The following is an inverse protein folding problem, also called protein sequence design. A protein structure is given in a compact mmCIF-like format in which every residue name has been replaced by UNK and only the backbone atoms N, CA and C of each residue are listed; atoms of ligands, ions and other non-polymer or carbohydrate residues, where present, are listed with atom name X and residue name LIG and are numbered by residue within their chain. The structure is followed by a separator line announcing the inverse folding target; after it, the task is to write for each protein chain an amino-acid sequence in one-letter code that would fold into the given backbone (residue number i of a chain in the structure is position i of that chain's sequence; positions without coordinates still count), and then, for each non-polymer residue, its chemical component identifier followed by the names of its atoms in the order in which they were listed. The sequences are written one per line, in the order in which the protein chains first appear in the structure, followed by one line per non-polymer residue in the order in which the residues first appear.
data_IF_365785416396
#
_entry.id   IF_365785416396
#
_cell.length_a   1.000
_cell.length_b   1.000
_cell.length_c   1.000
_cell.angle_alpha   90.00
_cell.angle_beta   90.00
_cell.angle_gamma   90.00
#
_symmetry.space_group_name_H-M   'P 1'
#
loop_
_entity.id
_entity.type
_entity.pdbx_description
1 polymer ?
#
# COMPACT_ATOMS: atom_id res chain seq x y z
N UNK A 1 -4.32 -44.78 -13.57
CA UNK A 1 -4.65 -43.98 -13.95
C UNK A 1 -4.79 -43.11 -13.46
N UNK A 2 -4.81 -41.75 -12.93
CA UNK A 2 -3.55 -41.83 -12.54
C UNK A 2 -3.76 -40.22 -11.46
N UNK A 3 -3.66 -40.43 -10.16
CA UNK A 3 -3.99 -39.03 -9.38
C UNK A 3 -2.72 -37.98 -9.43
N UNK A 4 -3.12 -36.93 -9.82
CA UNK A 4 -2.71 -35.86 -10.06
C UNK A 4 -1.83 -34.74 -8.25
N UNK A 5 -0.66 -35.56 -8.11
CA UNK A 5 0.13 -35.03 -6.77
C UNK A 5 -0.01 -33.52 -6.98
N UNK A 6 -1.14 -33.05 -6.72
CA UNK A 6 -1.32 -31.74 -6.27
C UNK A 6 -0.21 -31.05 -4.80
N UNK A 7 0.96 -30.65 -4.96
CA UNK A 7 1.70 -30.14 -3.92
C UNK A 7 1.26 -29.59 -2.97
N UNK A 8 0.63 -29.49 -1.82
CA UNK A 8 0.43 -28.67 -0.73
C UNK A 8 1.41 -27.87 -0.57
N UNK A 9 0.46 -26.39 -1.63
CA UNK A 9 1.01 -25.07 -1.47
C UNK A 9 1.47 -24.72 0.18
N UNK A 10 2.41 -24.98 1.05
CA UNK A 10 2.46 -25.09 2.36
C UNK A 10 2.57 -23.64 2.26
N UNK A 11 1.31 -22.80 2.71
CA UNK A 11 1.85 -21.32 3.47
C UNK A 11 2.43 -21.40 4.00
N UNK A 12 4.18 -20.64 4.52
CA UNK A 12 4.80 -20.74 4.70
C UNK A 12 3.85 -19.33 5.62
N UNK A 13 3.95 -19.59 7.53
CA UNK A 13 3.88 -19.14 7.91
C UNK A 13 4.03 -17.64 8.37
N UNK A 14 4.20 -16.39 8.13
CA UNK A 14 4.52 -15.71 8.30
C UNK A 14 4.07 -14.27 7.38
N UNK A 15 4.80 -13.06 7.41
CA UNK A 15 4.62 -11.72 6.07
C UNK A 15 5.69 -11.68 5.13
N UNK A 16 4.59 -11.54 3.82
CA UNK A 16 5.97 -12.50 2.86
C UNK A 16 5.89 -10.62 2.08
N UNK A 17 6.77 -10.41 2.06
CA UNK A 17 7.33 -9.04 0.95
C UNK A 17 7.27 -8.93 -0.35
N UNK A 18 6.45 -7.88 -0.50
CA UNK A 18 5.79 -7.48 -1.95
C UNK A 18 6.36 -7.06 -2.63
N UNK A 19 7.59 -7.21 -4.01
CA UNK A 19 7.69 -5.68 -4.80
C UNK A 19 6.57 -4.90 -5.02
N UNK A 20 6.93 -3.71 -4.73
CA UNK A 20 5.95 -2.30 -5.43
C UNK A 20 6.32 -2.74 -6.90
N UNK A 21 5.31 -2.84 -7.82
CA UNK A 21 5.57 -2.89 -8.94
C UNK A 21 3.72 -2.89 -9.04
N UNK A 22 3.09 -2.61 -10.51
CA UNK A 22 1.98 -2.50 -11.12
C UNK A 22 0.73 -4.08 -10.85
N UNK A 23 1.44 -4.99 -10.91
CA UNK A 23 0.47 -6.04 -10.99
C UNK A 23 0.33 -6.42 -9.02
N UNK A 24 1.56 -6.37 -8.23
CA UNK A 24 1.06 -6.52 -6.68
C UNK A 24 0.13 -5.42 -6.20
N UNK A 25 0.28 -4.27 -6.83
CA UNK A 25 -0.73 -3.19 -6.58
C UNK A 25 -2.17 -3.62 -6.67
N UNK A 26 -1.99 -3.56 -8.24
CA UNK A 26 -3.74 -3.97 -9.02
C UNK A 26 -4.04 -5.81 -7.94
N UNK A 27 -3.29 -7.01 -8.00
CA UNK A 27 -3.84 -7.82 -7.03
C UNK A 27 -4.19 -7.24 -5.42
N UNK A 28 -3.75 -6.73 -5.08
CA UNK A 28 -3.91 -5.82 -3.59
C UNK A 28 -5.50 -5.03 -3.25
N UNK A 29 -5.10 -4.14 -4.34
CA UNK A 29 -6.24 -3.14 -4.81
C UNK A 29 -8.00 -3.87 -4.50
N UNK A 30 -7.42 -5.25 -5.77
CA UNK A 30 -8.60 -5.76 -5.82
C UNK A 30 -9.19 -7.15 -4.99
N UNK A 31 -7.97 -7.24 -4.30
CA UNK A 31 -8.32 -8.24 -2.81
C UNK A 31 -9.03 -7.70 -1.29
N UNK A 32 -8.90 -6.22 -1.88
CA UNK A 32 -9.63 -5.07 -0.62
C UNK A 32 -10.78 -5.00 -0.90
N UNK A 33 -11.23 -4.55 -2.43
CA UNK A 33 -12.79 -3.77 -3.45
C UNK A 33 -14.06 -4.75 -2.16
N UNK A 34 -14.75 -4.17 -1.85
CA UNK A 34 -15.58 -4.26 -1.32
C UNK A 34 -16.62 -4.94 -2.49
N UNK A 35 -17.75 -6.51 -1.71
CA UNK A 35 -18.66 -6.86 -2.68
C UNK A 35 -20.06 -7.19 -2.31
N UNK A 36 -20.59 -7.61 -3.00
CA UNK A 36 -22.13 -7.44 -2.38
C UNK A 36 -22.43 -8.04 -0.77
N UNK A 37 -21.79 -8.90 -0.78
CA UNK A 37 -21.18 -10.03 0.78
C UNK A 37 -20.76 -9.06 1.88
N UNK A 38 -20.17 -7.92 1.22
CA UNK A 38 -18.67 -7.11 2.56
C UNK A 38 -19.81 -6.62 3.70
N UNK A 39 -19.78 -6.42 4.78
CA UNK A 39 -20.18 -6.05 5.83
C UNK A 39 -19.80 -4.81 6.36
N UNK A 40 -18.88 -4.74 6.51
CA UNK A 40 -18.20 -3.64 6.64
C UNK A 40 -16.96 -2.57 5.78
N UNK A 41 -17.65 -1.72 5.36
CA UNK A 41 -17.36 -1.19 4.60
C UNK A 41 -16.79 0.63 4.86
N UNK A 42 -15.29 0.82 4.19
CA UNK A 42 -15.07 2.18 4.29
C UNK A 42 -15.06 2.84 2.37
N UNK A 43 -15.13 4.06 2.64
CA UNK A 43 -15.56 4.84 1.32
C UNK A 43 -14.65 6.43 1.35
N UNK A 44 -13.44 6.01 1.71
CA UNK A 44 -12.54 7.54 1.84
C UNK A 44 -12.10 8.22 1.12
N UNK A 45 -12.25 9.03 1.00
CA UNK A 45 -12.55 10.26 -0.05
C UNK A 45 -10.70 11.11 -0.44
N UNK A 46 -10.23 10.53 -0.99
CA UNK A 46 -9.00 11.24 -1.22
C UNK A 46 -8.76 13.14 -1.25
N UNK A 47 -9.60 13.30 -2.51
CA UNK A 47 -9.52 14.76 -2.84
C UNK A 47 -10.95 15.47 -2.00
N UNK A 48 -10.86 16.07 -1.21
CA UNK A 48 -12.09 16.68 -0.67
C UNK A 48 -12.14 18.34 -0.69
N UNK A 49 -13.44 18.53 -1.11
CA UNK A 49 -13.81 20.03 -1.22
C UNK A 49 -13.66 20.44 -0.25
N UNK A 50 -13.35 20.18 1.29
CA UNK A 50 -13.02 20.35 2.38
C UNK A 50 -11.32 20.62 2.28
N UNK A 51 -10.90 20.26 1.62
CA UNK A 51 -9.67 20.25 1.86
C UNK A 51 -8.92 21.09 0.32
N UNK A 52 -9.74 21.80 -0.24
CA UNK A 52 -9.36 22.76 -1.48
C UNK A 52 -9.37 22.90 -2.66
N UNK A 53 -10.54 21.33 -2.80
CA UNK A 53 -10.44 21.20 -4.30
C UNK A 53 -12.09 21.54 -4.49
N UNK A 54 -12.32 21.77 -6.15
CA UNK A 54 -13.58 22.18 -6.26
C UNK A 54 -14.77 21.34 -6.14
N UNK A 55 -14.45 20.03 -5.94
CA UNK A 55 -15.86 18.90 -5.55
C UNK A 55 -15.00 18.19 -5.35
N UNK A 56 -15.83 16.90 -4.39
CA UNK A 56 -15.46 16.21 -3.42
C UNK A 56 -14.80 14.91 -4.93
N UNK A 57 -13.85 14.14 -5.17
CA UNK A 57 -13.26 13.10 -5.76
C UNK A 57 -14.49 11.54 -5.47
N UNK A 58 -14.81 10.77 -6.48
CA UNK A 58 -15.75 9.78 -6.42
C UNK A 58 -14.84 8.70 -5.30
N UNK A 59 -15.24 8.56 -4.44
CA UNK A 59 -14.76 7.67 -3.21
C UNK A 59 -14.58 6.10 -3.81
N UNK A 60 -13.47 5.52 -3.51
CA UNK A 60 -13.17 3.74 -3.70
C UNK A 60 -14.24 3.30 -2.50
N UNK A 61 -15.19 1.91 -2.88
CA UNK A 61 -15.48 1.15 -1.74
C UNK A 61 -14.64 0.39 -1.00
N UNK A 62 -13.88 -0.17 -0.30
CA UNK A 62 -13.28 -1.00 -0.18
C UNK A 62 -14.22 -1.72 1.34
N UNK A 63 -13.66 -3.20 1.43
CA UNK A 63 -14.13 -4.24 2.78
C UNK A 63 -13.03 -3.79 3.58
N UNK A 64 -13.48 -2.93 4.70
CA UNK A 64 -12.71 -2.71 6.07
C UNK A 64 -11.92 -3.97 6.71
N UNK A 65 -12.65 -5.18 6.54
CA UNK A 65 -11.67 -6.38 7.23
C UNK A 65 -10.87 -6.49 6.33
N UNK A 66 -10.76 -6.31 4.95
CA UNK A 66 -10.04 -6.86 4.34
C UNK A 66 -8.59 -5.90 4.01
N UNK A 67 -9.07 -4.57 4.11
CA UNK A 67 -7.64 -3.84 4.37
C UNK A 67 -7.39 -3.97 5.34
N UNK A 68 -7.82 -4.37 7.14
CA UNK A 68 -7.38 -4.81 7.60
C UNK A 68 -6.34 -5.64 7.55
N UNK A 69 -6.52 -6.61 6.95
CA UNK A 69 -5.78 -7.62 6.84
C UNK A 69 -4.48 -7.81 5.66
N UNK A 70 -4.83 -6.54 4.82
CA UNK A 70 -3.60 -6.24 3.91
C UNK A 70 -2.72 -4.70 4.17
N UNK A 71 -2.82 -4.57 5.34
CA UNK A 71 -2.18 -3.56 5.82
C UNK A 71 -0.85 -3.31 5.93
N UNK A 72 -0.53 -4.43 6.54
CA UNK A 72 1.33 -4.47 6.43
C UNK A 72 1.67 -4.71 5.29
N UNK A 73 0.83 -5.43 4.40
CA UNK A 73 1.58 -5.14 3.11
C UNK A 73 1.23 -4.16 1.91
N UNK A 74 0.21 -3.27 2.39
CA UNK A 74 -0.42 -2.05 1.58
C UNK A 74 1.05 -1.26 2.32
N UNK A 75 1.64 -1.05 3.58
CA UNK A 75 2.22 -0.29 4.23
C UNK A 75 4.03 -0.72 3.93
N UNK A 76 4.11 -1.93 3.52
CA UNK A 76 5.76 -2.71 2.47
C UNK A 76 5.69 -1.80 1.39
N UNK A 77 4.33 -1.91 0.45
CA UNK A 77 4.47 -1.16 -1.02
C UNK A 77 4.77 0.22 -1.02
N UNK A 78 4.47 0.93 0.33
CA UNK A 78 4.52 2.35 0.63
C UNK A 78 5.98 2.34 0.91
N UNK A 79 6.88 1.44 1.91
CA UNK A 79 7.87 1.61 2.47
C UNK A 79 8.73 2.16 1.62
N UNK A 80 8.59 1.15 0.13
CA UNK A 80 9.53 1.14 -1.53
C UNK A 80 10.06 2.62 -1.59
N UNK A 81 8.75 3.42 -1.14
CA UNK A 81 8.65 4.84 -1.97
C UNK A 81 10.18 5.66 -1.81
N UNK A 82 10.22 6.47 -2.73
CA UNK A 82 12.15 7.57 -2.41
C UNK A 82 11.04 8.84 -1.21
N UNK A 83 10.38 8.92 -1.15
CA UNK A 83 9.34 10.00 -0.05
C UNK A 83 9.63 9.61 1.27
N UNK A 84 9.48 8.45 1.43
CA UNK A 84 9.79 7.44 2.51
C UNK A 84 11.20 7.77 3.23
N UNK A 85 11.77 6.92 2.34
CA UNK A 85 13.45 7.04 2.52
C UNK A 85 13.98 7.98 2.90
N UNK A 86 13.71 9.35 2.02
CA UNK A 86 13.94 10.50 2.36
C UNK A 86 13.54 11.45 3.32
N UNK A 87 12.63 10.65 4.22
CA UNK A 87 11.56 11.26 5.60
C UNK A 87 11.18 12.65 5.22
N UNK A 88 10.75 12.33 3.73
CA UNK A 88 10.35 13.74 4.02
C UNK A 88 9.05 14.57 4.30
N UNK A 89 8.27 13.42 5.33
CA UNK A 89 7.18 13.82 5.77
C UNK A 89 5.94 14.20 5.23
N UNK A 90 5.36 14.04 3.54
CA UNK A 90 4.26 14.39 2.60
C UNK A 90 4.79 13.64 1.24
N UNK A 91 3.52 12.93 0.92
CA UNK A 91 3.73 12.68 -0.31
C UNK A 91 2.56 13.09 -1.55
N UNK A 92 3.14 13.83 -2.80
CA UNK A 92 2.43 14.28 -4.08
C UNK A 92 2.21 12.81 -4.73
N UNK A 93 0.84 13.21 -5.44
CA UNK A 93 0.49 12.18 -6.25
C UNK A 93 0.99 11.52 -7.38
N UNK A 94 2.30 12.58 -7.57
CA UNK A 94 3.08 12.07 -8.84
C UNK A 94 4.39 11.47 -8.20
N UNK A 95 4.88 12.04 -6.89
CA UNK A 95 5.74 11.58 -6.35
C UNK A 95 6.07 9.96 -5.95
N UNK A 96 5.10 9.36 -5.75
CA UNK A 96 4.85 7.87 -5.29
C UNK A 96 4.79 7.03 -6.48
N UNK A 97 5.42 7.47 -7.63
CA UNK A 97 5.59 6.79 -9.16
C UNK A 97 7.02 6.30 -9.30
N UNK A 98 7.92 6.92 -8.09
CA UNK A 98 9.44 7.10 -7.83
C UNK A 98 9.81 6.20 -6.27
N UNK A 99 10.53 5.33 -7.14
CA UNK A 99 11.08 3.96 -5.35
C UNK A 99 12.05 4.54 -4.52
N UNK A 100 12.54 4.00 -3.87
CA UNK A 100 13.76 4.60 -2.95
C UNK A 100 15.04 4.21 -4.03
N UNK A 101 15.23 3.24 -5.07
CA UNK A 101 16.08 3.50 -6.25
C UNK A 101 16.24 4.55 -6.72
N UNK A 102 15.19 5.18 -6.80
CA UNK A 102 14.99 6.77 -7.94
C UNK A 102 14.22 5.76 -8.91
N UNK A 103 14.01 4.60 -9.34
CA UNK A 103 13.29 4.20 -10.13
C UNK A 103 11.72 4.35 -10.34
N UNK A 104 11.15 4.47 -11.88
CA UNK A 104 9.77 4.79 -11.97
C UNK A 104 9.14 3.28 -11.70
N UNK A 105 8.43 2.91 -10.67
CA UNK A 105 7.78 1.85 -10.89
C UNK A 105 6.72 1.48 -12.01
N UNK A 106 5.98 2.55 -12.10
CA UNK A 106 4.63 3.25 -12.83
C UNK A 106 4.61 4.40 -13.90
N UNK A 107 4.10 4.56 -14.90
CA UNK A 107 3.58 5.49 -15.40
C UNK A 107 2.35 5.94 -15.39
N UNK A 108 0.92 5.31 -15.14
CA UNK A 108 0.04 4.19 -15.16
C UNK A 108 -0.80 5.17 -14.49
N UNK A 109 -1.72 6.08 -14.49
CA UNK A 109 -2.66 6.65 -13.75
C UNK A 109 -3.43 5.97 -12.91
N UNK A 110 -3.81 5.15 -13.21
CA UNK A 110 -5.06 4.31 -13.00
C UNK A 110 -4.17 3.36 -11.86
N UNK A 111 -3.11 3.02 -12.15
CA UNK A 111 -2.20 2.78 -10.91
C UNK A 111 -1.87 3.48 -9.76
N UNK A 112 -1.39 4.58 -10.14
CA UNK A 112 -1.02 5.03 -8.90
C UNK A 112 -2.35 5.61 -8.41
N UNK A 113 -3.51 5.98 -9.02
CA UNK A 113 -4.76 6.09 -7.93
C UNK A 113 -5.08 5.28 -7.03
N UNK A 114 -4.99 3.86 -7.74
CA UNK A 114 -5.38 2.35 -6.69
C UNK A 114 -4.52 2.18 -5.82
N UNK A 115 -3.48 2.66 -6.03
CA UNK A 115 -2.22 2.67 -4.74
C UNK A 115 -2.55 3.49 -3.75
N UNK A 116 -3.09 4.79 -3.88
CA UNK A 116 -3.06 5.85 -3.13
C UNK A 116 -4.71 5.55 -2.21
N UNK A 117 -5.34 5.20 -3.22
CA UNK A 117 -6.60 4.82 -2.62
C UNK A 117 -6.33 3.65 -1.28
N UNK A 118 -5.67 2.52 -1.52
CA UNK A 118 -5.50 1.56 -0.49
C UNK A 118 -4.28 2.25 0.34
N UNK A 119 -3.11 3.11 -0.23
CA UNK A 119 -2.44 3.51 0.94
C UNK A 119 -3.67 4.77 1.98
N UNK A 120 -4.67 5.36 1.43
CA UNK A 120 -5.45 6.44 2.57
C UNK A 120 -6.72 5.10 3.37
N UNK A 121 -6.84 4.08 2.35
CA UNK A 121 -7.73 3.28 3.33
C UNK A 121 -6.88 2.63 4.18
N UNK A 122 -5.33 1.99 4.48
CA UNK A 122 -4.93 1.49 5.27
C UNK A 122 -4.39 2.81 6.19
N UNK A 123 -5.15 4.31 6.18
CA UNK A 123 -4.48 5.20 6.81
C UNK A 123 -3.19 5.13 7.31
N UNK A 124 -2.04 5.28 6.37
CA UNK A 124 -0.70 5.32 6.10
C UNK A 124 -0.46 7.01 6.15
N UNK A 125 -1.80 7.91 5.43
CA UNK A 125 -1.40 9.39 5.53
C UNK A 125 -3.19 10.02 5.38
N UNK A 126 -2.90 11.44 5.66
CA UNK A 126 -3.98 11.97 5.74
C UNK A 126 -4.81 12.45 4.11
N UNK A 127 -5.72 12.67 3.98
CA UNK A 127 -6.43 13.31 2.84
C UNK A 127 -5.49 14.61 2.04
N UNK A 128 -5.76 14.28 0.85
CA UNK A 128 -4.82 15.50 0.06
C UNK A 128 -4.99 16.74 0.47
N UNK A 129 -4.50 17.62 0.38
CA UNK A 129 -4.84 19.30 0.79
C UNK A 129 -4.33 19.81 -0.58
N UNK A 130 -5.11 20.76 -1.31
CA UNK A 130 -4.44 21.58 -2.34
C UNK A 130 -3.65 22.60 -1.77
N UNK A 131 -2.63 22.52 -2.26
CA UNK A 131 -1.58 23.92 -2.27
C UNK A 131 -1.06 24.26 -3.63
N UNK A 132 -1.66 25.93 -3.63
CA UNK A 132 -1.41 26.30 -5.21
C UNK A 132 -1.90 25.31 -5.86
N UNK A 133 -0.86 25.26 -7.00
CA UNK A 133 -0.88 24.25 -7.60
C UNK A 133 -1.01 22.71 -8.05
N UNK A 134 -0.07 22.74 -6.57
CA UNK A 134 0.42 21.09 -6.25
C UNK A 134 -1.06 20.31 -5.12
N UNK A 135 -0.81 19.23 -5.03
CA UNK A 135 -1.64 18.46 -3.77
C UNK A 135 -0.48 17.36 -2.83
N UNK A 136 -0.33 17.94 -1.66
CA UNK A 136 0.01 17.19 -0.59
C UNK A 136 -0.68 16.44 0.44
N UNK A 137 -0.23 15.37 0.72
CA UNK A 137 -0.87 14.85 2.38
C UNK A 137 0.05 14.53 2.66
N UNK A 138 0.32 15.00 4.23
CA UNK A 138 0.98 14.61 4.88
C UNK A 138 0.99 13.00 5.45
N UNK A 139 2.31 12.07 5.34
CA UNK A 139 2.14 10.62 5.05
C UNK A 139 2.77 10.81 7.21
N UNK A 140 1.67 9.58 7.10
CA UNK A 140 2.36 8.98 8.64
C UNK A 140 3.80 8.37 8.73
N UNK A 141 4.58 8.22 10.19
CA UNK A 141 5.53 7.68 10.31
C UNK A 141 5.68 6.00 9.53
N UNK A 142 6.19 5.73 8.53
CA UNK A 142 6.51 4.58 7.83
C UNK A 142 8.11 4.16 8.19
N UNK A 143 8.30 2.86 8.31
CA UNK A 143 9.42 2.51 8.44
C UNK A 143 10.07 2.01 6.99
N UNK A 144 11.16 2.46 6.55
CA UNK A 144 11.46 2.28 5.33
C UNK A 144 11.87 0.70 5.17
N UNK A 145 11.43 0.05 3.84
CA UNK A 145 11.94 -1.01 3.74
C UNK A 145 12.67 -1.31 2.05
N UNK A 146 13.45 -2.37 1.88
CA UNK A 146 13.79 -2.56 0.29
C UNK A 146 13.18 -3.28 -0.51
N UNK A 147 12.89 -3.50 -1.31
CA UNK A 147 12.61 -4.97 -2.74
C UNK A 147 12.85 -6.05 -2.31
N UNK A 148 12.12 -6.83 -2.56
CA UNK A 148 12.22 -8.14 -2.62
C UNK A 148 13.33 -8.20 -3.09
N UNK A 149 14.07 -7.74 -4.78
CA UNK A 149 14.95 -8.19 -5.95
C UNK A 149 16.01 -7.17 -5.47
N UNK A 150 15.95 -6.57 -3.96
CA UNK A 150 17.34 -5.49 -3.89
C UNK A 150 18.37 -6.53 -3.61
N UNK A 151 18.58 -6.61 -4.48
CA UNK A 151 20.54 -7.12 -3.63
C UNK A 151 20.93 -6.87 -1.74
N UNK A 152 20.60 -6.34 -1.64
CA UNK A 152 20.71 -5.95 -0.13
C UNK A 152 19.70 -6.60 0.48
N UNK A 153 18.30 -6.78 0.20
CA UNK A 153 17.12 -7.22 0.64
C UNK A 153 17.20 -8.51 1.53
N UNK A 154 18.26 -9.41 1.46
CA UNK A 154 18.13 -10.97 2.03
C UNK A 154 19.10 -10.44 3.37
N UNK A 155 20.32 -9.80 3.82
CA UNK A 155 20.48 -8.94 4.85
C UNK A 155 20.12 -8.41 4.99
N UNK A 156 19.27 -7.50 4.51
CA UNK A 156 18.31 -6.29 5.50
C UNK A 156 17.28 -6.72 6.23
N UNK A 157 16.89 -8.19 5.46
CA UNK A 157 15.15 -8.86 6.00
C UNK A 157 15.78 -9.69 7.41
N UNK A 158 16.69 -10.13 7.46
CA UNK A 158 17.32 -10.95 8.63
C UNK A 158 17.12 -10.16 10.05
N UNK A 159 17.45 -9.00 9.37
CA UNK A 159 17.15 -7.86 10.59
C UNK A 159 16.08 -7.19 10.92
N UNK A 160 15.09 -7.03 10.16
CA UNK A 160 14.01 -6.64 9.94
C UNK A 160 12.24 -7.81 9.97
N UNK A 161 12.64 -8.79 9.18
CA UNK A 161 11.40 -9.81 9.13
C UNK A 161 10.89 -9.58 10.63
N UNK A 162 11.03 -9.93 11.59
CA UNK A 162 10.00 -10.11 12.95
C UNK A 162 9.57 -8.69 13.62
N UNK A 163 9.94 -7.42 12.32
CA UNK A 163 9.49 -6.22 12.97
C UNK A 163 7.88 -6.13 12.20
N UNK A 164 8.10 -6.40 10.68
CA UNK A 164 7.11 -6.86 9.68
C UNK A 164 6.22 -8.03 9.93
N UNK A 165 6.69 -9.12 11.10
CA UNK A 165 5.76 -10.57 11.22
C UNK A 165 4.79 -9.61 12.28
N UNK A 166 5.57 -8.98 13.23
CA UNK A 166 4.61 -8.10 14.59
C UNK A 166 4.06 -7.22 14.11
N UNK A 167 4.40 -5.97 12.88
CA UNK A 167 3.04 -5.22 12.20
C UNK A 167 2.16 -5.72 11.64
N UNK A 168 2.07 -7.58 11.06
CA UNK A 168 1.03 -7.70 10.47
C UNK A 168 0.31 -8.28 11.48
N UNK A 169 0.87 -8.87 12.37
CA UNK A 169 -0.14 -9.17 13.68
C UNK A 169 -1.06 -7.95 14.67
N UNK A 170 -0.54 -7.05 14.16
CA UNK A 170 -1.12 -5.77 14.88
C UNK A 170 -1.80 -5.06 14.22
N UNK A 171 -2.01 -5.50 12.92
CA UNK A 171 -3.18 -5.00 11.93
C UNK A 171 -4.31 -5.90 11.91
N UNK A 172 -3.92 -7.29 11.98
CA UNK A 172 -5.15 -8.65 12.39
C UNK A 172 -5.85 -7.83 13.28
N UNK A 173 -5.23 -7.63 14.74
CA UNK A 173 -6.00 -7.28 16.04
C UNK A 173 -6.48 -5.52 15.87
N UNK A 174 -7.07 -5.24 15.21
CA UNK A 174 -7.43 -3.73 14.81
C UNK A 174 -9.00 -3.53 14.37
#
# INVERSE_FOLDING_TARGET
MGFLNKKPVIRQEGFHPLELNEDNVRAIFNRCLATDDTKNLTAPILFALKNGYSEDSKPIVFDKDKIAANSATIEYLFAQLHDVHTSKGFIAPMSVTIKYDKSTWTQSKGIILKFLHLGYAAHLFNAFSRVEHDSKAVLFPINPALSPKDPAFPTWWETHQKEWEDLAKAYENR
#
